data_IF_989280389608
#
_entry.id   IF_989280389608
#
_cell.length_a   1.000
_cell.length_b   1.000
_cell.length_c   1.000
_cell.angle_alpha   90.00
_cell.angle_beta   90.00
_cell.angle_gamma   90.00
#
_symmetry.space_group_name_H-M   'P 1'
#
loop_
_entity.id
_entity.type
_entity.pdbx_description
1 polymer ?
#
# COMPACT_ATOMS: atom_id res chain seq x y z
N UNK A 1 -15.62 9.67 -6.13
CA UNK A 1 -14.60 8.85 -5.39
C UNK A 1 -15.04 7.97 -4.50
N UNK A 2 -15.85 8.41 -3.67
CA UNK A 2 -16.13 7.35 -2.14
C UNK A 2 -16.62 6.08 -2.50
N UNK A 3 -17.62 5.61 -3.16
CA UNK A 3 -18.36 4.53 -4.15
C UNK A 3 -16.86 3.96 -4.01
N UNK A 4 -16.06 4.56 -5.13
CA UNK A 4 -14.87 3.56 -5.71
C UNK A 4 -13.82 3.44 -4.48
N UNK A 5 -13.71 4.22 -3.62
CA UNK A 5 -13.00 4.01 -2.91
C UNK A 5 -13.49 2.79 -1.47
N UNK A 6 -14.92 2.67 -1.08
CA UNK A 6 -15.46 2.06 -0.45
C UNK A 6 -15.48 0.45 -0.92
N UNK A 7 -15.47 0.37 -2.16
CA UNK A 7 -15.14 -0.68 -3.44
C UNK A 7 -13.95 -0.70 -3.12
N UNK A 8 -13.07 -0.74 -2.90
CA UNK A 8 -11.84 -0.92 -3.05
C UNK A 8 -11.24 -1.45 -1.49
N UNK A 9 -11.68 -1.18 -0.67
CA UNK A 9 -11.72 -1.25 0.97
C UNK A 9 -12.38 -2.74 0.90
N UNK A 10 -13.90 -2.83 0.48
CA UNK A 10 -14.49 -3.95 0.62
C UNK A 10 -13.59 -5.11 0.01
N UNK A 11 -13.22 -5.16 -1.33
CA UNK A 11 -12.56 -5.93 -2.05
C UNK A 11 -11.26 -5.88 -1.25
N UNK A 12 -10.06 -5.37 -0.36
CA UNK A 12 -8.83 -6.02 0.28
C UNK A 12 -9.64 -6.80 1.38
N UNK A 13 -10.79 -6.15 2.19
CA UNK A 13 -11.40 -7.07 3.22
C UNK A 13 -11.95 -8.56 3.01
N UNK A 14 -12.87 -9.01 1.75
CA UNK A 14 -12.96 -9.77 1.04
C UNK A 14 -11.41 -10.96 0.51
N UNK A 15 -10.06 -10.10 0.32
CA UNK A 15 -8.66 -10.92 0.11
C UNK A 15 -8.04 -11.26 0.98
N UNK A 16 -8.11 -10.29 2.12
CA UNK A 16 -7.70 -10.55 3.25
C UNK A 16 -8.26 -11.86 4.87
N UNK A 17 -9.43 -11.40 4.83
CA UNK A 17 -10.17 -11.90 6.05
C UNK A 17 -10.88 -13.25 5.69
N UNK A 18 -11.47 -13.21 4.99
CA UNK A 18 -12.35 -14.65 4.38
C UNK A 18 -13.59 -13.51 3.14
N UNK A 19 -14.25 -14.77 2.32
CA UNK A 19 -14.94 -14.33 1.51
C UNK A 19 -16.09 -13.73 1.64
N UNK A 20 -16.97 -14.83 3.08
CA UNK A 20 -18.33 -14.49 4.00
C UNK A 20 -17.78 -13.39 4.16
N UNK A 21 -16.93 -12.69 5.00
CA UNK A 21 -16.71 -11.65 5.60
C UNK A 21 -16.38 -10.13 5.40
N UNK A 22 -15.50 -10.23 3.64
CA UNK A 22 -15.21 -9.43 2.86
C UNK A 22 -16.94 -9.00 1.96
N UNK A 23 -17.73 -9.85 1.39
CA UNK A 23 -19.21 -9.85 1.06
C UNK A 23 -20.06 -9.35 1.80
N UNK A 24 -20.24 -9.87 3.15
CA UNK A 24 -20.88 -8.99 3.92
C UNK A 24 -20.75 -7.62 4.79
N UNK A 25 -19.19 -7.28 4.43
CA UNK A 25 -18.28 -6.26 4.94
C UNK A 25 -18.79 -4.89 3.80
N UNK A 26 -19.00 -5.07 2.53
CA UNK A 26 -19.66 -3.99 1.51
C UNK A 26 -20.50 -3.55 1.72
N UNK A 27 -21.86 -4.20 2.28
CA UNK A 27 -23.43 -3.60 2.87
C UNK A 27 -22.82 -2.21 3.16
N UNK A 28 -22.36 -2.09 4.85
CA UNK A 28 -21.81 -1.41 5.74
C UNK A 28 -20.85 -0.48 5.29
N UNK A 29 -20.04 -0.59 4.67
CA UNK A 29 -18.89 0.18 3.82
C UNK A 29 -19.66 1.34 3.03
N UNK A 30 -20.67 0.40 2.50
CA UNK A 30 -21.36 1.36 0.97
C UNK A 30 -22.10 2.34 2.05
N UNK A 31 -23.20 1.84 2.89
CA UNK A 31 -24.32 2.37 3.62
C UNK A 31 -23.00 3.61 4.97
N UNK A 32 -22.31 3.39 5.28
CA UNK A 32 -21.48 4.30 6.19
C UNK A 32 -20.82 5.48 4.81
N UNK A 33 -20.18 5.21 3.56
CA UNK A 33 -20.06 6.17 2.32
C UNK A 33 -21.29 7.35 2.02
N UNK A 34 -22.54 6.72 1.71
CA UNK A 34 -23.43 7.48 1.31
C UNK A 34 -24.13 8.43 3.02
N UNK A 35 -24.01 7.47 4.28
CA UNK A 35 -24.52 8.36 5.47
C UNK A 35 -23.30 9.46 5.62
N UNK A 36 -22.08 9.24 5.09
CA UNK A 36 -21.45 9.97 5.56
C UNK A 36 -21.87 11.49 4.49
N UNK A 37 -21.98 11.36 3.72
CA UNK A 37 -22.35 12.45 2.47
C UNK A 37 -23.90 12.79 2.70
N UNK A 38 -24.71 12.02 3.25
CA UNK A 38 -26.04 12.24 3.75
C UNK A 38 -25.87 13.21 4.71
N UNK A 39 -24.90 13.17 5.84
CA UNK A 39 -24.52 13.81 6.79
C UNK A 39 -23.96 15.18 6.61
N UNK A 40 -23.12 14.99 5.54
CA UNK A 40 -22.58 16.57 5.36
C UNK A 40 -23.47 17.46 4.43
N UNK A 41 -24.23 16.38 3.70
CA UNK A 41 -25.06 17.54 3.39
C UNK A 41 -26.50 18.23 4.29
N UNK A 42 -26.63 17.50 5.35
CA UNK A 42 -27.65 17.70 6.40
C UNK A 42 -26.83 18.81 7.63
N UNK A 43 -25.66 18.86 7.69
CA UNK A 43 -25.46 19.17 8.92
C UNK A 43 -24.01 20.03 8.64
N UNK A 44 -23.85 20.55 6.97
CA UNK A 44 -22.23 20.57 6.85
C UNK A 44 -21.20 20.76 7.50
N UNK A 45 -21.11 19.49 8.07
CA UNK A 45 -19.90 18.43 8.69
C UNK A 45 -19.03 17.85 7.95
N UNK A 46 -17.89 18.50 7.42
CA UNK A 46 -17.02 17.51 6.26
C UNK A 46 -16.20 16.04 6.94
N UNK A 47 -16.09 16.23 8.67
CA UNK A 47 -15.14 15.81 9.57
C UNK A 47 -15.79 13.72 9.07
N UNK A 48 -17.22 13.76 8.87
CA UNK A 48 -17.19 12.09 8.71
C UNK A 48 -16.58 11.56 7.33
N UNK A 49 -17.41 12.50 6.47
CA UNK A 49 -16.40 12.00 4.84
C UNK A 49 -15.43 12.01 4.92
N UNK A 50 -14.30 13.24 5.42
CA UNK A 50 -12.64 12.78 5.54
C UNK A 50 -12.29 11.53 6.21
N UNK A 51 -13.03 10.69 7.47
CA UNK A 51 -12.86 10.04 8.04
C UNK A 51 -12.87 9.19 7.08
N UNK A 52 -14.16 8.65 6.44
CA UNK A 52 -14.10 7.64 5.61
C UNK A 52 -13.28 7.26 4.35
N UNK A 53 -12.89 8.47 4.05
CA UNK A 53 -12.08 8.99 2.99
C UNK A 53 -10.19 8.65 3.40
N UNK A 54 -10.13 9.11 4.29
CA UNK A 54 -8.71 8.74 5.00
C UNK A 54 -8.07 7.59 5.92
N UNK A 55 -9.41 6.54 6.72
CA UNK A 55 -9.47 5.76 7.25
C UNK A 55 -8.63 4.26 5.99
N UNK A 56 -9.19 4.95 5.26
CA UNK A 56 -8.73 3.31 4.31
C UNK A 56 -7.41 3.85 3.96
N UNK A 57 -6.65 5.00 3.65
CA UNK A 57 -5.26 5.21 3.48
C UNK A 57 -4.78 4.77 4.06
N UNK A 58 -4.71 4.19 5.49
CA UNK A 58 -3.57 3.96 6.28
C UNK A 58 -3.81 2.40 6.93
N UNK A 59 -5.24 2.20 6.83
CA UNK A 59 -5.53 0.63 7.11
C UNK A 59 -5.48 -0.10 6.10
N UNK A 60 -5.64 0.05 4.80
CA UNK A 60 -5.12 -0.44 3.34
C UNK A 60 -3.22 -0.79 3.53
N UNK A 61 -2.49 -0.33 3.80
CA UNK A 61 -1.46 -0.43 3.68
C UNK A 61 -0.53 -1.34 5.32
N UNK A 62 -1.49 -0.77 6.49
CA UNK A 62 -0.44 -1.32 7.84
C UNK A 62 -1.47 -2.54 7.73
N UNK A 63 -3.08 -3.08 7.67
CA UNK A 63 -3.10 -4.54 7.12
C UNK A 63 -2.24 -5.21 5.90
N UNK A 64 -2.37 -4.58 5.12
CA UNK A 64 -1.42 -5.15 3.51
C UNK A 64 0.25 -5.70 4.42
N UNK A 65 0.82 -5.07 5.00
CA UNK A 65 1.85 -5.43 6.15
C UNK A 65 1.66 -6.37 7.32
N UNK A 66 0.74 -5.80 8.10
CA UNK A 66 0.67 -7.33 9.05
C UNK A 66 -0.02 -8.19 8.83
N UNK A 67 -0.69 -8.34 7.96
CA UNK A 67 -1.75 -9.83 7.71
C UNK A 67 -1.07 -10.80 6.83
N UNK A 68 -1.38 -11.78 6.95
CA UNK A 68 -0.99 -12.73 5.56
C UNK A 68 -1.38 -13.00 4.55
N UNK A 69 -0.77 -12.43 3.03
CA UNK A 69 -1.91 -12.29 2.14
C UNK A 69 -2.90 -14.09 1.75
N UNK A 70 -3.66 -13.92 1.11
CA UNK A 70 -4.47 -15.23 1.05
C UNK A 70 -4.02 -15.29 -0.37
N UNK A 71 -3.59 -15.03 -1.24
CA UNK A 71 -3.42 -14.76 -2.81
C UNK A 71 -1.79 -14.52 -3.19
N UNK A 72 -1.11 -15.41 -3.94
CA UNK A 72 0.38 -14.91 -4.69
C UNK A 72 -0.17 -13.18 -5.12
N UNK A 73 1.28 -12.65 -4.44
CA UNK A 73 1.24 -10.67 -5.60
C UNK A 73 0.93 -9.81 -4.26
N UNK A 74 0.63 -10.05 -3.47
CA UNK A 74 0.30 -9.16 -2.64
C UNK A 74 0.97 -7.75 -2.65
N UNK A 75 2.54 -7.74 -3.30
CA UNK A 75 2.98 -6.73 -3.58
C UNK A 75 2.65 -5.39 -3.78
N UNK A 76 1.09 -5.64 -5.13
CA UNK A 76 0.36 -5.01 -6.03
C UNK A 76 -0.09 -4.04 -4.79
N UNK A 77 -0.88 -4.75 -3.69
CA UNK A 77 -1.27 -3.95 -2.72
C UNK A 77 -0.74 -2.98 -2.30
N UNK A 78 0.23 -3.04 -2.08
CA UNK A 78 1.05 -2.11 -1.73
C UNK A 78 1.58 -0.97 -2.54
N UNK A 79 1.99 -1.30 -3.95
CA UNK A 79 2.09 -0.26 -4.97
C UNK A 79 0.32 0.32 -5.24
N UNK A 80 -0.48 -0.07 -5.48
CA UNK A 80 -1.88 0.85 -5.26
C UNK A 80 -2.44 1.16 -3.72
N UNK A 81 -1.73 1.24 -2.42
CA UNK A 81 -1.35 1.82 -1.57
C UNK A 81 -0.93 2.85 -1.62
N UNK A 82 0.36 2.94 -2.26
CA UNK A 82 1.74 3.60 -2.09
C UNK A 82 0.92 4.97 -3.30
N UNK A 83 0.68 4.91 -4.70
CA UNK A 83 -0.05 5.40 -6.06
C UNK A 83 -1.35 6.21 -4.96
N UNK A 84 -2.57 5.36 -4.05
CA UNK A 84 -3.41 6.23 -3.41
C UNK A 84 -2.87 7.19 -2.50
N UNK A 85 -1.63 6.90 -1.81
CA UNK A 85 -1.02 8.12 -0.61
C UNK A 85 -0.65 9.73 -1.82
N UNK A 86 0.40 9.18 -2.79
CA UNK A 86 0.62 10.15 -3.64
C UNK A 86 -0.54 10.64 -4.39
N UNK A 87 -1.49 10.30 -4.72
CA UNK A 87 -3.01 11.10 -4.93
C UNK A 87 -3.49 12.37 -4.14
N UNK A 88 -3.29 11.40 -2.24
CA UNK A 88 -3.64 12.88 -1.24
C UNK A 88 -2.53 13.35 -0.90
N UNK A 89 -1.27 13.54 -1.61
CA UNK A 89 -0.23 14.01 -1.60
C UNK A 89 -0.69 15.41 -2.22
N UNK A 90 -0.88 14.89 -3.65
CA UNK A 90 -0.78 16.15 -4.97
C UNK A 90 -2.09 16.53 -4.36
N UNK A 91 -3.33 16.36 -3.79
CA UNK A 91 -4.90 17.10 -3.39
C UNK A 91 -4.41 18.07 -2.24
N UNK A 92 -3.17 17.69 -1.33
CA UNK A 92 -2.87 18.49 -0.35
C UNK A 92 -2.07 19.36 -1.25
N UNK A 93 -1.18 18.76 -1.93
CA UNK A 93 0.16 19.97 -2.50
C UNK A 93 -0.21 20.74 -3.62
N UNK A 94 -2.07 21.01 -3.74
CA UNK A 94 -2.69 21.50 -4.87
C UNK A 94 -1.78 22.87 -5.77
N UNK A 95 -1.63 23.51 -4.50
CA UNK A 95 -1.10 25.28 -4.79
C UNK A 95 0.14 25.03 -5.29
N UNK A 96 1.42 24.60 -4.27
CA UNK A 96 2.41 24.28 -4.74
C UNK A 96 3.15 23.77 -5.85
N UNK A 97 2.25 23.05 -6.05
CA UNK A 97 2.22 22.03 -7.78
C UNK A 97 2.00 22.98 -8.62
N UNK A 98 0.52 23.56 -8.64
CA UNK A 98 0.35 24.66 -9.46
C UNK A 98 0.88 25.77 -9.66
N UNK A 99 2.01 26.21 -9.04
CA UNK A 99 3.17 27.49 -8.76
C UNK A 99 3.95 27.17 -9.76
N UNK A 100 4.68 25.67 -9.25
CA UNK A 100 5.66 25.13 -9.67
C UNK A 100 5.57 24.72 -11.06
N UNK A 101 5.28 24.22 -11.65
CA UNK A 101 4.24 23.90 -13.12
C UNK A 101 4.05 24.99 -13.91
N UNK A 102 4.46 26.27 -13.50
CA UNK A 102 4.05 27.18 -14.30
C UNK A 102 2.67 27.47 -14.78
N UNK A 103 1.59 27.51 -13.98
CA UNK A 103 0.58 26.69 -14.19
C UNK A 103 0.05 25.91 -15.40
N UNK A 104 0.55 24.96 -15.80
CA UNK A 104 0.57 24.20 -16.91
C UNK A 104 -0.07 22.69 -16.38
N UNK A 105 -0.18 22.07 -15.14
CA UNK A 105 -0.91 21.06 -14.62
C UNK A 105 -1.34 21.48 -12.79
N UNK A 106 -2.44 20.95 -12.94
CA UNK A 106 -2.67 20.98 -11.30
C UNK A 106 -2.61 20.38 -10.67
N UNK A 107 -1.80 20.25 -9.09
CA UNK A 107 -2.73 19.02 -8.12
C UNK A 107 -3.60 18.01 -8.46
N UNK A 108 -4.72 18.56 -8.45
CA UNK A 108 -6.19 17.64 -8.73
C UNK A 108 -5.86 17.01 -10.24
N UNK A 109 -5.12 17.51 -11.13
CA UNK A 109 -4.85 16.48 -12.53
C UNK A 109 -4.15 15.32 -12.09
N UNK A 110 -3.04 15.81 -11.58
CA UNK A 110 -2.36 14.64 -11.37
C UNK A 110 -2.94 13.47 -9.87
N UNK A 111 -3.00 13.82 -8.97
CA UNK A 111 -4.14 13.09 -8.29
C UNK A 111 -4.94 12.25 -9.07
N UNK A 112 -5.84 12.42 -10.07
CA UNK A 112 -6.80 11.57 -10.81
C UNK A 112 -5.68 10.54 -11.44
N UNK A 113 -4.98 11.02 -12.02
CA UNK A 113 -3.63 10.01 -13.01
C UNK A 113 -3.05 8.88 -12.17
N UNK A 114 -2.99 9.34 -10.52
CA UNK A 114 -2.61 8.60 -9.55
C UNK A 114 -3.30 7.68 -8.86
N UNK A 115 -4.30 8.26 -9.03
CA UNK A 115 -6.38 7.34 -8.48
C UNK A 115 -6.70 6.23 -9.85
N UNK A 116 -5.98 7.13 -10.67
CA UNK A 116 -6.31 6.04 -11.68
C UNK A 116 -5.10 4.55 -12.25
N UNK A 117 -4.40 4.72 -11.73
CA UNK A 117 -2.93 3.76 -11.07
C UNK A 117 -3.79 2.94 -10.50
N UNK A 118 -4.03 2.99 -9.44
CA UNK A 118 -4.87 2.08 -8.16
C UNK A 118 -5.63 0.99 -9.12
N UNK A 119 -6.83 1.03 -9.85
CA UNK A 119 -7.75 -0.28 -9.85
C UNK A 119 -6.48 -0.97 -11.81
N UNK A 120 -5.42 -0.22 -12.06
CA UNK A 120 -5.04 -1.03 -13.01
C UNK A 120 -4.32 -1.54 -12.33
N UNK A 121 -3.33 -1.45 -11.00
CA UNK A 121 -2.42 -2.37 -10.91
C UNK A 121 -3.56 -3.90 -9.73
N UNK A 122 -4.44 -3.22 -9.47
CA UNK A 122 -5.19 -4.59 -9.22
C UNK A 122 -5.98 -5.11 -9.41
N UNK A 123 -5.96 -5.00 -11.07
CA UNK A 123 -6.85 -5.17 -12.64
C UNK A 123 -5.46 -6.71 -12.73
N UNK A 124 -4.54 -5.91 -12.69
CA UNK A 124 -3.03 -6.93 -13.15
C UNK A 124 -3.08 -7.94 -12.15
N UNK A 125 -3.27 -7.83 -10.89
CA UNK A 125 -3.47 -8.09 -9.41
C UNK A 125 -4.17 -9.62 -9.46
N UNK A 126 -5.28 -9.17 -10.14
CA UNK A 126 -6.82 -10.22 -10.46
C UNK A 126 -5.95 -11.08 -11.51
N UNK A 127 -6.31 -10.50 -12.73
CA UNK A 127 -5.38 -11.32 -13.84
C UNK A 127 -4.00 -12.24 -13.63
N UNK A 128 -2.95 -12.07 -12.75
CA UNK A 128 -2.11 -12.73 -12.26
C UNK A 128 -2.40 -13.45 -11.23
N UNK A 129 -3.56 -14.14 -10.40
CA UNK A 129 -3.73 -14.72 -9.45
C UNK A 129 -3.67 -15.85 -9.36
N UNK A 130 -2.67 -16.36 -8.37
CA UNK A 130 -2.33 -17.78 -8.31
C UNK A 130 -3.20 -18.34 -6.49
N UNK A 131 -4.04 -19.23 -6.38
CA UNK A 131 -4.08 -19.42 -4.96
C UNK A 131 -2.82 -20.13 -4.32
N UNK A 132 -2.00 -19.37 -3.35
CA UNK A 132 -1.00 -19.81 -2.34
C UNK A 132 -1.24 -20.35 -1.56
N UNK A 133 -0.88 -21.66 -1.31
CA UNK A 133 -1.31 -22.71 0.14
C UNK A 133 -0.73 -22.66 0.77
N UNK A 134 0.35 -21.45 0.81
CA UNK A 134 1.63 -21.23 2.00
C UNK A 134 1.19 -19.71 2.29
N UNK A 135 0.57 -19.38 3.49
CA UNK A 135 0.71 -18.29 4.03
C UNK A 135 1.42 -17.53 5.08
N UNK A 136 2.88 -17.00 4.45
CA UNK A 136 3.47 -16.04 4.73
C UNK A 136 3.75 -14.44 4.82
N UNK A 137 3.36 -13.97 5.71
CA UNK A 137 3.35 -12.76 6.14
C UNK A 137 4.23 -11.96 5.25
N UNK A 138 4.10 -10.18 5.09
CA UNK A 138 4.74 -10.28 4.13
C UNK A 138 5.86 -9.62 5.35
N UNK A 139 5.66 -9.06 6.45
CA UNK A 139 6.86 -8.99 7.22
C UNK A 139 7.37 -10.25 8.14
N UNK A 140 6.74 -11.23 7.85
CA UNK A 140 7.52 -12.83 8.11
C UNK A 140 8.87 -12.58 6.99
N UNK A 141 8.58 -12.34 5.65
CA UNK A 141 9.45 -12.31 4.76
C UNK A 141 10.29 -11.27 4.23
N UNK A 142 9.93 -10.13 5.40
CA UNK A 142 10.96 -9.13 4.87
C UNK A 142 11.84 -9.15 6.37
N UNK A 143 11.32 -9.85 7.35
CA UNK A 143 11.97 -10.10 8.70
C UNK A 143 12.97 -11.48 8.21
N UNK A 144 12.44 -12.33 7.63
CA UNK A 144 13.61 -13.45 7.38
C UNK A 144 14.78 -12.99 6.02
N UNK A 145 14.44 -12.15 5.09
CA UNK A 145 14.92 -11.42 4.64
C UNK A 145 16.44 -10.59 4.50
N UNK A 146 15.84 -9.41 5.59
CA UNK A 146 16.62 -8.80 6.56
C UNK A 146 17.56 -9.29 7.49
N UNK A 147 17.05 -10.93 7.79
CA UNK A 147 17.76 -11.66 9.26
C UNK A 147 19.02 -12.40 8.15
N UNK A 148 18.33 -12.54 6.52
CA UNK A 148 19.60 -12.94 5.94
C UNK A 148 20.77 -12.43 5.21
N UNK A 149 20.01 -10.94 4.80
CA UNK A 149 21.40 -9.79 4.53
C UNK A 149 22.23 -9.58 5.52
N UNK A 150 21.95 -9.32 6.86
CA UNK A 150 22.91 -9.32 8.11
C UNK A 150 23.59 -10.37 7.89
N UNK A 151 23.49 -11.84 7.91
CA UNK A 151 24.19 -13.08 7.98
C UNK A 151 25.52 -12.75 6.69
N UNK A 152 24.69 -12.32 5.64
CA UNK A 152 25.42 -12.45 4.49
C UNK A 152 27.02 -11.63 4.72
N UNK A 153 26.14 -9.87 4.99
CA UNK A 153 27.57 -8.90 5.81
C UNK A 153 28.46 -9.43 6.46
N UNK A 154 27.58 -9.97 7.95
CA UNK A 154 28.37 -10.49 8.71
C UNK A 154 29.71 -11.98 8.40
N UNK A 155 28.96 -12.89 7.15
CA UNK A 155 29.48 -13.74 6.80
C UNK A 155 30.89 -13.01 5.64
N UNK A 156 30.68 -11.78 4.96
CA UNK A 156 31.40 -11.50 3.94
C UNK A 156 32.80 -10.31 5.05
N UNK A 157 32.13 -9.99 6.06
CA UNK A 157 33.55 -8.89 6.99
C UNK A 157 34.24 -9.75 7.80
N UNK A 158 33.57 -11.19 8.02
CA UNK A 158 35.08 -12.37 8.74
C UNK A 158 35.35 -12.84 7.66
N UNK A 159 35.31 -13.14 6.25
CA UNK A 159 36.14 -13.76 5.09
C UNK A 159 37.05 -12.51 5.20
N UNK A 160 36.87 -10.66 5.30
CA UNK A 160 37.98 -9.98 4.68
C UNK A 160 38.89 -9.85 6.09
N UNK A 161 37.95 -9.77 6.79
CA UNK A 161 39.09 -10.17 8.07
C UNK A 161 40.33 -11.61 8.43
N UNK A 162 40.01 -12.46 7.39
CA UNK A 162 40.59 -13.59 7.61
C UNK A 162 42.05 -13.54 6.46
N UNK A 163 41.06 -13.02 5.47
CA UNK A 163 42.53 -12.34 3.97
C UNK A 163 43.56 -11.21 4.31
N UNK A 164 42.97 -10.43 5.44
CA UNK A 164 43.87 -9.21 5.59
C UNK A 164 45.15 -9.77 6.95
N UNK A 165 44.45 -10.56 7.38
CA UNK A 165 45.70 -11.42 8.43
C UNK A 165 46.82 -12.51 7.80
N UNK A 166 46.68 -12.42 6.41
CA UNK A 166 47.73 -12.95 6.13
C UNK A 166 48.71 -12.59 6.05
N UNK A 167 50.38 -12.92 6.68
CA UNK A 167 51.53 -12.65 6.51
C UNK A 167 51.85 -12.73 5.32
N UNK A 168 52.24 -11.57 4.67
CA UNK A 168 53.34 -11.71 3.67
C UNK A 168 54.46 -12.15 3.70
N UNK A 169 54.65 -13.41 3.92
CA UNK A 169 56.02 -13.81 3.80
C UNK A 169 57.04 -13.03 2.92
N UNK A 170 57.65 -11.74 3.14
CA UNK A 170 58.70 -11.64 2.20
C UNK A 170 60.06 -12.78 2.49
N UNK A 171 60.23 -13.35 1.26
CA UNK A 171 60.94 -14.36 1.09
C UNK A 171 62.43 -13.85 0.58
N UNK A 172 63.62 -14.15 0.98
CA UNK A 172 65.22 -13.02 1.43
C UNK A 172 65.53 -13.27 -0.12
#
# INVERSE_FOLDING_TARGET
MTVAFTSIVAIFILERIDERKGTVSIIPLLLAGVISIAYWRFFDDLRPYALVQFVPCIAIPLMAILLPPMYTHSLYWLWAAGFYLLAKVEEAADKPIYKWTHHIVSGHTLKHLCAAMVPVFLTLMLAKRSIEIERTSLFQTWKISWTRIRKNDSEVENYSSTYTSVPVVETP
#
